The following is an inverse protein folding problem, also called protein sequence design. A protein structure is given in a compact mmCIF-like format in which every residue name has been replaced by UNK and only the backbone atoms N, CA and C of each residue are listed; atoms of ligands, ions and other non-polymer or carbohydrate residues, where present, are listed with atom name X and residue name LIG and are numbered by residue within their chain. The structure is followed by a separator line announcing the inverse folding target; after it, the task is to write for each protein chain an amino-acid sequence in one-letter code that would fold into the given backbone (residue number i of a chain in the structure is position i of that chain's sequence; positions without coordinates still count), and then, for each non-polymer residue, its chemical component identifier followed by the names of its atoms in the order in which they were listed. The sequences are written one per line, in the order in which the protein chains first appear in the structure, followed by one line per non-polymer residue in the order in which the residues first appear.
data_IF_776409646341
#
_entry.id   IF_776409646341
#
_cell.length_a   1.000
_cell.length_b   1.000
_cell.length_c   1.000
_cell.angle_alpha   90.00
_cell.angle_beta   90.00
_cell.angle_gamma   90.00
#
_symmetry.space_group_name_H-M   'P 1'
#
loop_
_entity.id
_entity.type
_entity.pdbx_description
1 polymer ?
#
# COMPACT_ATOMS: atom_id res chain seq x y z
N UNK A 1 -33.19 37.25 57.55
CA UNK A 1 -32.52 36.51 56.16
C UNK A 1 -31.28 36.12 55.98
N UNK A 2 -30.57 35.14 55.41
CA UNK A 2 -30.11 34.59 54.68
C UNK A 2 -28.15 34.39 55.67
N UNK A 3 -27.85 33.31 55.06
CA UNK A 3 -27.05 32.58 55.79
C UNK A 3 -25.30 32.78 55.61
N UNK A 4 -24.71 32.42 56.62
CA UNK A 4 -23.18 32.19 56.17
C UNK A 4 -22.58 30.92 55.70
N UNK A 5 -21.55 30.36 54.65
CA UNK A 5 -20.24 30.71 54.86
C UNK A 5 -19.57 30.51 53.80
N UNK A 6 -18.17 31.83 54.26
CA UNK A 6 -16.60 31.39 53.91
C UNK A 6 -16.07 30.37 52.62
N UNK A 7 -15.47 30.88 51.44
CA UNK A 7 -14.46 29.86 51.30
C UNK A 7 -13.14 30.87 50.42
N UNK A 8 -11.90 30.25 51.06
CA UNK A 8 -10.65 30.42 50.77
C UNK A 8 -10.29 30.86 49.09
N UNK A 9 -9.02 31.63 48.96
CA UNK A 9 -8.35 31.90 47.52
C UNK A 9 -7.99 30.92 47.25
N UNK A 10 -8.65 30.30 45.57
CA UNK A 10 -8.09 29.15 45.30
C UNK A 10 -6.76 29.26 44.44
N UNK A 11 -5.78 28.49 44.90
CA UNK A 11 -4.65 28.79 44.11
C UNK A 11 -4.42 27.88 42.68
N UNK A 12 -4.08 29.27 41.54
CA UNK A 12 -4.06 28.60 40.25
C UNK A 12 -3.03 27.58 40.20
N UNK A 13 -2.33 26.92 40.09
CA UNK A 13 -1.62 25.82 39.38
C UNK A 13 -1.68 25.61 38.17
N UNK A 14 -0.81 26.74 37.10
CA UNK A 14 -0.69 26.10 35.59
C UNK A 14 -1.27 24.51 35.83
N UNK A 15 -1.66 23.89 35.66
CA UNK A 15 -1.75 22.84 34.92
C UNK A 15 -1.22 22.14 33.61
N UNK A 16 -0.02 21.68 33.94
CA UNK A 16 0.90 21.75 32.60
C UNK A 16 -0.26 20.29 31.93
N UNK A 17 -0.71 20.48 30.48
CA UNK A 17 -1.21 19.88 29.76
C UNK A 17 -0.52 18.76 29.72
N UNK A 18 -1.12 17.50 29.88
CA UNK A 18 -0.60 16.56 29.50
C UNK A 18 -0.50 15.85 28.11
N UNK A 19 0.39 15.77 27.97
CA UNK A 19 0.42 15.36 26.39
C UNK A 19 -0.08 14.22 26.47
N UNK A 20 -1.32 13.78 25.63
CA UNK A 20 -1.79 13.23 24.65
C UNK A 20 -0.88 11.80 25.19
N UNK A 21 -0.78 10.36 25.08
CA UNK A 21 -0.37 9.80 24.26
C UNK A 21 0.14 9.51 22.92
N UNK A 22 1.12 10.20 22.47
CA UNK A 22 1.79 10.28 21.38
C UNK A 22 1.19 8.51 20.58
N UNK A 23 0.78 8.41 19.91
CA UNK A 23 -0.05 7.09 19.29
C UNK A 23 1.34 6.21 18.46
N UNK A 24 1.50 5.61 19.69
CA UNK A 24 2.97 4.23 19.35
C UNK A 24 2.87 4.33 17.77
N UNK A 25 3.59 4.45 16.65
CA UNK A 25 3.25 3.73 15.57
C UNK A 25 3.65 2.27 15.88
N UNK A 26 2.80 1.85 15.60
CA UNK A 26 3.20 -0.38 15.46
C UNK A 26 3.63 -0.12 14.02
N UNK A 27 4.46 -1.16 14.10
CA UNK A 27 5.21 -1.05 12.60
C UNK A 27 4.58 -2.49 12.72
N UNK A 28 4.52 -2.51 11.20
CA UNK A 28 3.84 -4.09 10.73
C UNK A 28 5.06 -5.26 10.78
N UNK A 29 5.18 -6.34 11.61
CA UNK A 29 5.73 -7.26 11.38
C UNK A 29 6.03 -7.85 9.75
N UNK A 30 5.58 -7.35 8.92
CA UNK A 30 5.92 -8.11 7.67
C UNK A 30 4.66 -8.48 7.10
N UNK A 31 3.31 -7.84 7.15
CA UNK A 31 2.53 -8.21 6.47
C UNK A 31 1.83 -8.97 5.10
N UNK A 32 1.84 -9.81 5.08
CA UNK A 32 2.25 -9.85 3.28
C UNK A 32 0.56 -9.87 2.74
N UNK A 33 0.96 -10.19 0.99
CA UNK A 33 0.23 -9.16 0.26
C UNK A 33 0.66 -10.08 -0.72
N UNK A 34 -0.57 -11.30 -1.30
CA UNK A 34 -0.94 -11.70 -2.43
C UNK A 34 -2.18 -11.02 -3.56
N UNK A 35 -1.58 -11.36 -4.80
CA UNK A 35 -2.69 -10.74 -5.69
C UNK A 35 -2.14 -10.90 -7.39
N UNK A 36 -3.75 -10.76 -8.03
CA UNK A 36 -3.54 -11.76 -9.31
C UNK A 36 -4.04 -10.48 -10.23
N UNK A 37 -3.09 -10.92 -11.35
CA UNK A 37 -3.38 -10.23 -12.67
C UNK A 37 -3.55 -10.95 -14.21
N UNK A 38 -4.13 -11.27 -14.93
CA UNK A 38 -4.12 -11.52 -16.65
C UNK A 38 -3.09 -11.02 -17.06
N UNK A 39 -2.15 -11.40 -17.77
CA UNK A 39 -1.25 -11.15 -19.12
C UNK A 39 -2.04 -11.12 -20.28
N UNK A 40 -1.79 -10.69 -20.98
CA UNK A 40 -2.02 -10.84 -22.66
C UNK A 40 -1.28 -11.54 -23.70
N UNK A 41 -1.26 -12.56 -23.95
CA UNK A 41 -0.78 -14.00 -23.76
C UNK A 41 0.28 -13.16 -25.46
N UNK A 42 -0.16 -12.27 -26.06
CA UNK A 42 0.84 -11.09 -27.02
C UNK A 42 1.72 -10.46 -26.69
N UNK A 43 1.69 -9.97 -24.85
CA UNK A 43 2.60 -9.54 -24.22
C UNK A 43 3.54 -10.34 -23.51
N UNK A 44 3.73 -11.51 -23.49
CA UNK A 44 4.45 -12.09 -22.56
C UNK A 44 5.75 -12.11 -22.22
N UNK A 45 6.41 -12.42 -23.70
CA UNK A 45 7.77 -11.99 -23.84
C UNK A 45 8.23 -10.34 -23.41
N UNK A 46 7.24 -9.92 -23.66
CA UNK A 46 7.36 -8.40 -23.45
C UNK A 46 7.61 -7.81 -21.61
N UNK A 47 6.58 -8.21 -21.28
CA UNK A 47 5.92 -8.09 -19.95
C UNK A 47 7.69 -8.77 -19.15
N UNK A 48 8.04 -9.53 -19.51
CA UNK A 48 9.06 -10.73 -18.79
C UNK A 48 10.27 -9.63 -19.23
N UNK A 49 10.80 -9.01 -20.34
CA UNK A 49 12.08 -8.03 -20.81
C UNK A 49 11.76 -7.03 -19.86
N UNK A 50 10.57 -6.01 -20.11
CA UNK A 50 10.49 -4.93 -19.10
C UNK A 50 10.95 -5.40 -17.72
N UNK A 51 10.52 -6.46 -17.22
CA UNK A 51 10.71 -6.74 -15.54
C UNK A 51 11.74 -7.05 -15.34
N UNK A 52 12.63 -8.14 -16.38
CA UNK A 52 13.99 -7.62 -16.17
C UNK A 52 15.05 -6.57 -16.14
N UNK A 53 14.71 -5.48 -16.24
CA UNK A 53 15.37 -3.99 -16.32
C UNK A 53 14.69 -3.21 -16.22
N UNK A 54 13.73 -3.40 -14.92
CA UNK A 54 12.82 -2.53 -14.08
C UNK A 54 13.99 -0.97 -13.57
N UNK A 55 13.07 -0.07 -13.90
CA UNK A 55 13.47 1.14 -13.96
C UNK A 55 13.98 1.49 -12.63
N UNK A 56 15.40 2.29 -12.16
CA UNK A 56 15.54 2.37 -10.99
C UNK A 56 14.95 3.63 -10.18
N UNK A 57 14.04 4.28 -10.71
CA UNK A 57 13.15 5.38 -10.27
C UNK A 57 11.65 4.53 -9.30
N UNK A 58 10.79 3.27 -9.66
CA UNK A 58 10.40 2.73 -9.93
C UNK A 58 10.82 1.64 -8.47
N UNK A 59 11.77 0.88 -8.63
CA UNK A 59 12.29 0.31 -7.47
C UNK A 59 12.49 1.06 -6.34
N UNK A 60 13.38 2.37 -6.66
CA UNK A 60 13.38 3.34 -5.26
C UNK A 60 11.95 3.56 -4.61
N UNK A 61 10.97 3.49 -5.27
CA UNK A 61 9.74 3.88 -4.99
C UNK A 61 9.41 2.91 -4.03
N UNK A 62 9.50 1.72 -4.57
CA UNK A 62 9.00 0.64 -3.92
C UNK A 62 9.64 0.14 -2.52
N UNK A 63 10.71 0.37 -2.20
CA UNK A 63 11.67 0.77 -1.13
C UNK A 63 11.95 1.58 -0.44
N UNK A 64 11.80 2.76 -0.64
CA UNK A 64 10.60 4.25 0.55
C UNK A 64 9.22 4.03 0.73
N UNK A 65 8.78 3.01 -0.04
CA UNK A 65 7.23 2.22 0.44
C UNK A 65 7.09 1.49 1.43
N UNK A 66 8.34 0.97 1.75
CA UNK A 66 8.39 -0.67 2.75
C UNK A 66 7.82 -1.64 2.23
N UNK A 67 7.84 -1.60 1.19
CA UNK A 67 7.83 -3.04 -0.30
C UNK A 67 8.89 -4.14 0.45
N UNK A 68 9.23 -4.83 0.18
CA UNK A 68 9.91 -6.11 0.71
C UNK A 68 9.54 -7.36 0.22
N UNK A 69 10.74 -8.19 -0.10
CA UNK A 69 10.36 -9.56 -1.34
C UNK A 69 9.32 -9.64 -2.15
N UNK A 70 9.34 -8.57 -3.09
CA UNK A 70 8.34 -8.26 -3.78
C UNK A 70 8.49 -9.16 -4.99
N UNK A 71 8.04 -10.46 -5.38
CA UNK A 71 7.98 -11.37 -6.53
C UNK A 71 6.69 -11.14 -7.23
N UNK A 72 7.05 -11.35 -8.84
CA UNK A 72 5.89 -11.36 -9.72
C UNK A 72 5.88 -13.00 -10.67
N UNK A 73 5.10 -13.87 -10.36
CA UNK A 73 5.44 -15.16 -11.10
C UNK A 73 4.12 -15.16 -12.32
N UNK A 74 5.06 -15.70 -13.26
CA UNK A 74 3.84 -16.04 -14.30
C UNK A 74 3.42 -17.82 -14.37
N UNK A 75 1.91 -17.85 -14.72
CA UNK A 75 2.08 -18.88 -15.20
C UNK A 75 1.12 -18.91 -16.12
N UNK A 76 1.62 -19.68 -17.47
CA UNK A 76 1.76 -19.48 -18.35
C UNK A 76 0.66 -20.58 -19.12
N UNK A 77 0.15 -21.74 -18.21
CA UNK A 77 -0.64 -22.26 -18.68
C UNK A 77 -2.31 -21.39 -18.62
N UNK A 78 -2.45 -20.64 -17.47
CA UNK A 78 -3.36 -20.00 -17.53
C UNK A 78 -3.30 -18.60 -17.74
N UNK A 79 -2.16 -17.74 -18.03
CA UNK A 79 -2.31 -16.76 -18.47
C UNK A 79 -2.23 -15.85 -16.91
N UNK A 80 -2.09 -16.26 -16.29
CA UNK A 80 -2.01 -15.42 -14.85
C UNK A 80 -0.62 -15.25 -14.26
N UNK A 81 -0.62 -13.68 -14.13
CA UNK A 81 0.54 -13.17 -12.83
C UNK A 81 -0.10 -13.08 -11.55
N UNK A 82 0.86 -13.99 -10.77
CA UNK A 82 0.95 -13.52 -9.54
C UNK A 82 1.76 -12.86 -8.88
N UNK A 83 1.45 -11.83 -7.64
CA UNK A 83 1.99 -10.70 -7.62
C UNK A 83 2.41 -11.39 -5.89
N UNK A 84 3.42 -11.27 -5.22
CA UNK A 84 2.95 -11.57 -3.93
C UNK A 84 4.78 -10.37 -3.21
N UNK A 85 4.20 -9.63 -1.92
CA UNK A 85 4.91 -9.16 -1.17
C UNK A 85 5.42 -8.65 0.00
N UNK A 86 5.70 -8.17 1.10
CA UNK A 86 5.91 -7.93 2.17
C UNK A 86 5.77 -6.45 2.64
N UNK A 87 4.89 -5.94 3.55
CA UNK A 87 4.74 -4.40 4.14
C UNK A 87 5.58 -4.81 5.28
N UNK A 88 6.09 -3.63 5.45
CA UNK A 88 7.13 -3.74 6.86
C UNK A 88 6.90 -2.15 7.76
N UNK A 89 6.37 -1.37 6.72
CA UNK A 89 6.32 0.38 7.31
C UNK A 89 4.92 0.01 8.14
N UNK A 90 4.55 1.42 8.55
CA UNK A 90 3.94 1.79 9.68
C UNK A 90 2.26 2.66 8.88
N UNK A 91 2.52 2.95 7.83
CA UNK A 91 0.90 3.39 7.00
C UNK A 91 0.70 2.51 5.57
N UNK A 92 0.41 1.38 5.88
CA UNK A 92 0.05 0.77 4.64
C UNK A 92 -0.78 2.05 3.22
N UNK A 93 -1.58 2.85 3.90
CA UNK A 93 -2.68 3.39 2.65
C UNK A 93 -1.52 4.57 2.28
N UNK A 94 -0.91 5.22 3.31
CA UNK A 94 -0.24 6.74 3.00
C UNK A 94 0.91 5.94 1.93
N UNK A 95 1.80 4.70 2.30
CA UNK A 95 2.52 4.32 1.67
C UNK A 95 2.20 4.28 0.18
N UNK A 96 0.71 3.36 0.40
CA UNK A 96 0.43 3.27 -1.74
C UNK A 96 -0.36 4.53 -2.24
N UNK A 97 -0.52 5.55 -1.16
CA UNK A 97 -0.66 7.26 -1.44
C UNK A 97 0.93 7.77 -2.26
N UNK A 98 1.87 7.52 -1.59
CA UNK A 98 2.89 8.34 -2.20
C UNK A 98 3.76 7.30 -3.08
N UNK A 99 3.18 5.92 -3.47
CA UNK A 99 3.69 5.64 -4.47
C UNK A 99 2.81 5.88 -6.24
N UNK A 100 1.94 6.17 -5.62
CA UNK A 100 0.66 6.68 -6.99
C UNK A 100 0.92 8.67 -6.84
N UNK A 101 1.70 9.06 -6.23
CA UNK A 101 1.86 10.12 -6.42
C UNK A 101 2.64 10.19 -7.13
N UNK A 102 3.95 9.63 -7.52
CA UNK A 102 5.10 9.25 -8.12
C UNK A 102 4.79 8.99 -9.92
N UNK A 103 5.20 10.18 -10.78
CA UNK A 103 5.01 10.53 -11.87
C UNK A 103 5.30 9.16 -12.66
N UNK A 104 6.67 8.71 -12.21
CA UNK A 104 7.52 7.15 -12.79
C UNK A 104 7.22 6.40 -12.69
N UNK A 105 6.00 6.06 -11.58
CA UNK A 105 5.55 4.93 -11.11
C UNK A 105 4.36 4.60 -11.49
N UNK A 106 3.82 5.77 -11.90
CA UNK A 106 2.47 6.13 -12.94
C UNK A 106 2.46 5.73 -14.36
N UNK A 107 3.54 6.38 -15.09
CA UNK A 107 4.31 6.20 -16.31
C UNK A 107 4.49 4.81 -16.16
N UNK A 108 5.12 3.75 -15.82
CA UNK A 108 5.58 2.43 -15.67
C UNK A 108 4.59 1.63 -15.65
N UNK A 109 3.67 1.54 -14.52
CA UNK A 109 2.04 1.43 -14.64
C UNK A 109 1.30 1.65 -15.67
N UNK A 110 1.11 2.46 -16.49
CA UNK A 110 0.43 2.78 -17.81
C UNK A 110 1.37 2.02 -18.84
N UNK A 111 2.22 1.79 -18.40
CA UNK A 111 3.02 0.75 -19.93
C UNK A 111 2.50 -0.83 -19.66
N UNK A 112 2.60 -1.10 -18.22
CA UNK A 112 2.54 -2.65 -17.86
C UNK A 112 1.01 -3.02 -17.87
N UNK A 113 0.12 -1.98 -17.42
CA UNK A 113 -1.53 -1.92 -17.47
C UNK A 113 -1.64 -2.40 -19.36
N UNK A 114 -1.35 -1.78 -20.33
CA UNK A 114 -1.43 -2.11 -21.55
C UNK A 114 -0.75 -3.61 -22.27
N UNK A 115 -0.21 -3.90 -20.92
CA UNK A 115 0.17 -6.00 -21.58
C UNK A 115 -1.12 -6.61 -20.35
N UNK A 116 -1.27 -6.05 -19.65
CA UNK A 116 -2.71 -6.75 -18.67
C UNK A 116 -3.92 -6.73 -18.67
N UNK A 117 -4.68 -7.50 -18.45
CA UNK A 117 -6.00 -7.64 -18.43
C UNK A 117 -6.90 -7.60 -16.91
N UNK A 118 -7.31 -6.69 -16.49
CA UNK A 118 -7.87 -6.92 -15.00
C UNK A 118 -8.90 -8.01 -14.63
N UNK A 119 -8.50 -8.45 -13.24
CA UNK A 119 -10.11 -9.59 -13.13
C UNK A 119 -11.18 -8.87 -12.40
N UNK A 120 -10.75 -7.69 -11.78
CA UNK A 120 -12.10 -7.00 -10.76
C UNK A 120 -12.64 -5.94 -12.02
N UNK A 121 -14.13 -6.09 -11.59
CA UNK A 121 -14.89 -5.42 -12.11
C UNK A 121 -14.98 -4.06 -12.10
N UNK A 122 -15.15 -3.71 -13.28
CA UNK A 122 -14.96 -1.57 -13.38
C UNK A 122 -13.81 -0.81 -13.22
N UNK A 123 -12.75 -1.96 -12.77
CA UNK A 123 -11.31 -1.58 -13.14
C UNK A 123 -10.48 -1.18 -14.48
N UNK A 124 -10.35 0.18 -14.30
CA UNK A 124 -9.80 0.57 -15.72
C UNK A 124 -8.21 0.62 -16.01
N UNK A 125 -7.86 1.25 -14.64
CA UNK A 125 -5.93 0.79 -14.96
C UNK A 125 -5.86 1.28 -13.16
N UNK A 126 -4.23 0.79 -13.26
CA UNK A 126 -3.58 0.97 -11.76
C UNK A 126 -3.62 2.04 -11.04
N UNK A 127 -3.68 3.49 -11.41
CA UNK A 127 -3.55 4.40 -11.61
C UNK A 127 -5.13 4.71 -10.23
N UNK A 128 -6.10 4.18 -10.70
CA UNK A 128 -7.64 4.44 -10.57
C UNK A 128 -7.39 4.73 -8.92
N UNK A 129 -7.86 6.32 -8.97
CA UNK A 129 -8.45 6.76 -7.55
C UNK A 129 -9.95 5.95 -6.75
N UNK A 130 -10.02 5.72 -5.53
CA UNK A 130 -11.29 5.71 -4.78
C UNK A 130 -12.28 6.75 -5.02
N UNK A 131 -13.41 6.09 -5.59
CA UNK A 131 -13.97 4.78 -5.47
C UNK A 131 -13.40 3.49 -6.32
N UNK A 132 -12.91 3.93 -7.29
CA UNK A 132 -12.75 3.34 -8.35
C UNK A 132 -11.97 1.72 -7.82
N UNK A 133 -12.14 0.70 -8.33
CA UNK A 133 -11.92 -0.92 -7.65
C UNK A 133 -10.28 -0.58 -8.72
N UNK A 134 -9.52 -1.66 -7.82
CA UNK A 134 -7.90 -1.94 -7.71
C UNK A 134 -7.45 -2.76 -9.02
N UNK A 135 -6.25 -2.39 -9.83
CA UNK A 135 -6.17 -3.16 -10.98
C UNK A 135 -5.93 -4.68 -10.84
N UNK A 136 -4.64 -4.84 -9.49
CA UNK A 136 -4.86 -6.22 -9.60
C UNK A 136 -5.92 -6.48 -8.34
N UNK A 137 -6.28 -7.97 -8.71
CA UNK A 137 -7.43 -8.37 -7.84
C UNK A 137 -6.69 -9.39 -6.72
N UNK A 138 -6.75 -8.67 -5.22
CA UNK A 138 -6.37 -9.13 -4.12
C UNK A 138 -6.72 -10.86 -3.71
N UNK A 139 -5.62 -11.66 -3.11
CA UNK A 139 -6.17 -13.04 -2.50
C UNK A 139 -5.93 -12.91 -1.37
N UNK A 140 -6.76 -13.82 -0.78
CA UNK A 140 -6.60 -14.42 0.88
C UNK A 140 -5.14 -15.36 1.28
N UNK A 141 -4.11 -14.90 1.73
CA UNK A 141 -3.17 -15.65 2.50
C UNK A 141 -3.71 -16.42 3.50
N UNK A 142 -4.00 -18.05 3.56
CA UNK A 142 -4.70 -18.77 4.00
C UNK A 142 -3.41 -19.74 5.19
N UNK A 143 -2.33 -19.88 5.04
CA UNK A 143 -1.31 -20.15 5.75
C UNK A 143 -0.03 -19.41 5.29
N UNK A 144 0.90 -19.65 6.56
CA UNK A 144 2.16 -18.99 6.50
C UNK A 144 3.19 -19.83 7.56
N UNK A 145 3.69 -20.21 7.52
CA UNK A 145 5.53 -20.24 8.42
C UNK A 145 6.66 -19.61 8.27
N UNK A 146 7.17 -19.21 8.92
CA UNK A 146 8.22 -18.29 9.33
C UNK A 146 9.69 -19.21 8.68
#
# INVERSE_FOLDING_TARGET
MWSKPSAAPADHTPEADALTPATIRQKNHGRRYGQVVRLKPEHAARYKEVHAAVWPEVLKQIKDCNIKDYSIFYDEASGMLFACFKYVGYDFAGDMERMRENPRVREWWKMTDGFQESLVPGATCSEAEPPAPGWWRPIEEVFYTP
#
